data_IF_334635613709
#
_entry.id   IF_334635613709
#
_cell.length_a   1.000
_cell.length_b   1.000
_cell.length_c   1.000
_cell.angle_alpha   90.00
_cell.angle_beta   90.00
_cell.angle_gamma   90.00
#
_symmetry.space_group_name_H-M   'P 1'
#
loop_
_entity.id
_entity.type
_entity.pdbx_description
1 polymer ?
#
# COMPACT_ATOMS: atom_id res chain seq x y z
N UNK A 1 -2.75 33.86 39.11
CA UNK A 1 -2.22 32.70 39.56
C UNK A 1 -3.04 31.38 39.47
N UNK A 2 -4.63 31.15 39.89
CA UNK A 2 -5.11 29.89 39.70
C UNK A 2 -5.26 29.70 37.92
N UNK A 3 -5.13 30.23 37.47
CA UNK A 3 -5.40 29.69 36.20
C UNK A 3 -4.16 29.31 35.18
N UNK A 4 -3.20 29.99 35.89
CA UNK A 4 -1.76 29.79 35.49
C UNK A 4 -1.34 28.17 35.52
N UNK A 5 -1.34 27.90 36.57
CA UNK A 5 -1.48 26.74 37.18
C UNK A 5 -1.95 25.55 36.41
N UNK A 6 -3.16 25.93 36.10
CA UNK A 6 -3.94 24.64 35.15
C UNK A 6 -3.69 24.91 33.91
N UNK A 7 -3.54 26.23 33.45
CA UNK A 7 -2.42 25.91 31.89
C UNK A 7 -1.19 25.35 31.87
N UNK A 8 -0.59 25.31 32.30
CA UNK A 8 0.65 24.82 32.58
C UNK A 8 0.40 23.10 33.02
N UNK A 9 -0.52 22.40 33.67
CA UNK A 9 -0.67 20.85 34.03
C UNK A 9 -1.26 20.72 32.38
N UNK A 10 -1.88 21.17 31.46
CA UNK A 10 -2.65 20.77 30.52
C UNK A 10 -1.61 21.13 29.15
N UNK A 11 -1.12 21.83 29.50
CA UNK A 11 0.35 21.77 28.65
C UNK A 11 1.66 20.51 28.42
N UNK A 12 1.68 19.83 29.78
CA UNK A 12 2.40 18.67 30.14
C UNK A 12 1.84 17.19 29.68
N UNK A 13 0.64 17.22 29.50
CA UNK A 13 -0.38 16.23 29.04
C UNK A 13 -0.09 15.59 27.02
N UNK A 14 0.63 16.42 26.84
CA UNK A 14 0.57 16.12 24.93
C UNK A 14 1.57 14.35 24.89
N UNK A 15 0.50 13.58 25.35
CA UNK A 15 1.22 11.92 25.30
C UNK A 15 1.42 12.17 23.64
N UNK A 16 3.43 12.16 23.47
CA UNK A 16 3.92 11.31 22.00
C UNK A 16 2.84 10.28 21.76
N UNK A 17 1.43 9.91 20.82
CA UNK A 17 1.32 9.16 20.28
C UNK A 17 2.73 8.68 19.43
N UNK A 18 2.81 7.42 19.33
CA UNK A 18 3.83 6.37 18.94
C UNK A 18 2.72 5.65 17.74
N UNK A 19 3.06 5.90 16.07
CA UNK A 19 2.16 4.99 15.25
C UNK A 19 3.53 4.64 14.69
N UNK A 20 2.64 2.88 14.62
CA UNK A 20 3.54 2.38 13.82
C UNK A 20 4.14 3.01 12.26
N UNK A 21 5.38 2.82 11.87
CA UNK A 21 6.05 3.15 10.95
C UNK A 21 5.16 1.93 9.70
N UNK A 22 4.58 2.92 8.62
CA UNK A 22 4.92 1.91 7.57
C UNK A 22 5.90 1.39 6.77
N UNK A 23 5.78 0.84 6.21
CA UNK A 23 6.56 -0.29 5.21
C UNK A 23 6.10 -0.53 3.97
N UNK A 24 7.68 -0.58 3.19
CA UNK A 24 7.08 -0.72 1.57
C UNK A 24 8.45 -1.31 1.03
N UNK A 25 8.90 -2.47 1.58
CA UNK A 25 10.03 -3.52 1.43
C UNK A 25 9.99 -3.82 -0.12
N UNK A 26 9.48 -3.87 -0.88
CA UNK A 26 9.61 -5.01 -2.60
C UNK A 26 9.02 -3.32 -3.27
N UNK A 27 7.67 -3.43 -3.10
CA UNK A 27 7.08 -1.99 -4.22
C UNK A 27 7.13 -0.56 -3.06
N UNK A 28 8.09 0.20 -3.36
CA UNK A 28 8.53 1.55 -3.39
C UNK A 28 7.14 2.22 -3.37
N UNK A 29 7.00 3.23 -2.16
CA UNK A 29 5.53 4.14 -2.26
C UNK A 29 4.53 3.74 -2.46
N UNK A 30 4.39 2.12 -2.72
CA UNK A 30 2.88 1.73 -2.86
C UNK A 30 2.53 0.41 -1.96
N UNK A 31 1.23 0.22 -1.96
CA UNK A 31 1.20 -1.03 -1.41
C UNK A 31 1.32 -0.87 0.50
N UNK A 32 1.38 0.37 0.79
CA UNK A 32 1.97 0.28 2.69
C UNK A 32 1.49 -0.53 3.52
N UNK A 33 2.13 -1.31 4.48
CA UNK A 33 1.94 -2.30 5.18
C UNK A 33 2.42 -1.82 6.62
N UNK A 34 2.03 -2.58 7.71
CA UNK A 34 2.49 -1.90 9.08
C UNK A 34 2.70 -3.42 9.65
N UNK A 35 3.63 -3.93 10.62
CA UNK A 35 4.37 -5.19 11.19
C UNK A 35 3.22 -5.24 11.73
N UNK A 36 2.86 -6.61 12.52
CA UNK A 36 1.69 -6.84 13.22
C UNK A 36 2.62 -7.77 14.37
N UNK A 37 2.92 -7.81 15.61
CA UNK A 37 3.76 -8.74 16.38
C UNK A 37 2.77 -10.20 16.33
N UNK A 38 3.81 -11.48 16.17
CA UNK A 38 3.01 -12.37 16.61
C UNK A 38 2.06 -13.06 15.30
N UNK A 39 2.10 -12.05 13.83
CA UNK A 39 1.46 -12.35 12.92
C UNK A 39 2.41 -13.83 12.22
N UNK A 40 1.49 -14.37 11.37
CA UNK A 40 1.89 -15.49 10.34
C UNK A 40 2.71 -14.86 9.47
N UNK A 41 4.14 -15.47 9.50
CA UNK A 41 4.81 -14.99 8.68
C UNK A 41 4.76 -16.09 7.07
N UNK A 42 4.86 -15.93 6.05
CA UNK A 42 4.99 -16.82 4.64
C UNK A 42 5.99 -17.62 5.13
N UNK A 43 6.53 -18.54 4.54
CA UNK A 43 7.89 -19.51 4.39
C UNK A 43 9.19 -19.04 3.80
N UNK A 44 9.86 -17.85 3.97
CA UNK A 44 11.14 -16.71 3.16
C UNK A 44 12.07 -18.03 2.31
N UNK A 45 11.84 -19.50 2.20
CA UNK A 45 12.78 -20.26 1.48
C UNK A 45 11.78 -20.84 0.16
N UNK A 46 10.25 -20.39 0.07
CA UNK A 46 9.43 -20.90 -1.29
C UNK A 46 9.55 -19.99 -1.89
N UNK A 47 10.10 -20.66 -3.10
CA UNK A 47 9.18 -19.84 -4.43
C UNK A 47 7.62 -19.36 -4.91
N UNK A 48 7.27 -18.50 -4.62
CA UNK A 48 5.71 -18.60 -4.63
C UNK A 48 5.79 -18.10 -5.96
N UNK A 49 4.58 -19.13 -6.38
CA UNK A 49 3.71 -18.84 -8.12
C UNK A 49 2.56 -17.99 -7.56
N UNK A 50 2.19 -16.72 -7.83
CA UNK A 50 0.88 -16.51 -8.06
C UNK A 50 0.27 -15.43 -9.17
N UNK A 51 -1.27 -16.01 -9.28
CA UNK A 51 -1.99 -15.61 -10.03
C UNK A 51 -3.28 -14.92 -9.14
N UNK A 52 -2.99 -13.43 -9.78
CA UNK A 52 -3.96 -12.32 -9.66
C UNK A 52 -5.02 -12.06 -10.45
N UNK A 53 -6.06 -12.29 -10.30
CA UNK A 53 -7.32 -11.63 -11.25
C UNK A 53 -7.75 -10.48 -10.45
N UNK A 54 -7.22 -9.11 -11.15
CA UNK A 54 -7.43 -7.89 -10.88
C UNK A 54 -8.85 -7.41 -12.04
N UNK A 55 -9.68 -7.19 -11.54
CA UNK A 55 -10.97 -6.53 -12.24
C UNK A 55 -12.20 -5.34 -11.61
N UNK A 56 -11.13 -4.97 -10.06
CA UNK A 56 -11.29 -3.51 -9.61
C UNK A 56 -11.57 -2.25 -10.07
N UNK A 57 -12.51 -1.72 -10.65
CA UNK A 57 -12.49 -0.10 -11.00
C UNK A 57 -12.34 0.73 -10.09
N UNK A 58 -11.41 1.58 -10.98
CA UNK A 58 -10.88 2.86 -10.04
C UNK A 58 -12.06 3.51 -9.82
N UNK A 59 -12.62 4.13 -9.23
CA UNK A 59 -13.87 5.04 -9.33
C UNK A 59 -13.71 6.79 -9.31
N UNK A 60 -12.43 6.97 -8.76
CA UNK A 60 -11.82 8.13 -8.80
C UNK A 60 -10.49 8.09 -9.34
N UNK A 61 -10.49 8.87 -10.85
CA UNK A 61 -9.46 8.61 -11.98
C UNK A 61 -7.93 9.50 -11.62
N UNK A 62 -8.23 10.33 -10.43
CA UNK A 62 -7.39 11.10 -9.29
C UNK A 62 -6.11 10.10 -8.72
N UNK A 63 -7.04 8.89 -8.05
CA UNK A 63 -6.38 8.35 -7.40
C UNK A 63 -5.83 6.92 -7.77
N UNK A 64 -4.96 6.32 -7.14
CA UNK A 64 -4.74 4.79 -7.40
C UNK A 64 -5.24 3.67 -7.87
N UNK A 65 -5.36 3.01 -8.33
CA UNK A 65 -6.09 1.80 -9.02
C UNK A 65 -6.41 1.14 -7.63
N UNK A 66 -7.01 0.84 -6.42
CA UNK A 66 -7.27 -0.09 -5.19
C UNK A 66 -7.21 -1.09 -5.42
N UNK A 67 -7.10 -1.88 -6.53
CA UNK A 67 -7.02 -3.01 -6.74
C UNK A 67 -5.24 -3.33 -6.97
N UNK A 68 -4.76 -2.37 -7.87
CA UNK A 68 -3.61 -2.80 -8.01
C UNK A 68 -2.80 -2.52 -7.02
N UNK A 69 -3.03 -1.17 -6.44
CA UNK A 69 -2.08 -1.04 -4.95
C UNK A 69 -2.55 -2.16 -4.00
N UNK A 70 -3.46 -3.06 -4.02
CA UNK A 70 -3.41 -4.13 -3.11
C UNK A 70 -2.27 -5.30 -3.61
N UNK A 71 -2.00 -5.31 -5.53
CA UNK A 71 -1.36 -6.10 -5.59
C UNK A 71 0.12 -5.42 -5.12
N UNK A 72 0.15 -4.40 -4.95
CA UNK A 72 1.79 -3.64 -4.66
C UNK A 72 1.60 -4.27 -2.87
N UNK A 73 0.72 -3.96 -2.25
CA UNK A 73 0.23 -4.44 -0.52
C UNK A 73 0.97 -6.13 -0.53
N UNK A 74 0.06 -7.23 -1.33
CA UNK A 74 0.41 -8.50 -1.24
C UNK A 74 1.96 -8.87 -1.29
N UNK A 75 2.56 -8.17 -2.64
CA UNK A 75 4.04 -8.36 -2.53
C UNK A 75 5.00 -7.76 -1.42
N UNK A 76 4.34 -6.36 -1.06
CA UNK A 76 5.27 -5.65 0.50
C UNK A 76 5.05 -6.34 1.56
N UNK A 77 3.91 -7.10 1.59
CA UNK A 77 3.68 -8.59 2.98
C UNK A 77 4.52 -9.57 2.88
N UNK A 78 4.91 -10.00 1.78
CA UNK A 78 5.83 -11.28 1.39
C UNK A 78 7.07 -10.82 1.88
N UNK A 79 7.53 -9.36 1.40
CA UNK A 79 8.85 -8.93 1.40
C UNK A 79 9.33 -8.93 3.07
N UNK A 80 7.92 -8.49 4.22
CA UNK A 80 7.91 -7.95 5.44
C UNK A 80 8.71 -9.08 6.02
N UNK A 81 7.48 -10.54 5.23
CA UNK A 81 7.99 -12.02 5.80
C UNK A 81 9.24 -12.33 5.41
N UNK A 82 10.01 -12.22 4.87
CA UNK A 82 11.28 -12.22 4.26
C UNK A 82 11.81 -12.76 3.40
N UNK A 83 10.52 -13.13 2.48
CA UNK A 83 10.15 -13.59 1.19
C UNK A 83 11.23 -12.77 -0.17
N UNK A 84 12.18 -13.01 -0.40
CA UNK A 84 13.01 -12.11 -1.31
C UNK A 84 12.05 -12.32 -2.39
N UNK A 85 12.65 -10.43 -3.29
CA UNK A 85 11.72 -10.40 -4.53
C UNK A 85 11.71 -11.63 -5.57
N UNK A 86 12.94 -12.30 -6.01
CA UNK A 86 13.25 -13.34 -6.86
C UNK A 86 12.54 -14.22 -6.66
N UNK A 87 11.97 -14.74 -5.16
CA UNK A 87 10.92 -15.44 -5.27
C UNK A 87 9.58 -15.66 -5.25
N UNK A 88 9.39 -14.36 -5.88
CA UNK A 88 8.12 -13.92 -5.75
C UNK A 88 7.26 -14.04 -7.49
N UNK A 89 6.86 -14.73 -8.38
CA UNK A 89 6.38 -15.02 -9.54
C UNK A 89 5.06 -14.72 -9.73
N UNK A 90 4.76 -13.03 -10.25
CA UNK A 90 3.31 -12.83 -9.39
C UNK A 90 2.83 -12.56 -11.00
N UNK A 91 1.95 -12.99 -11.18
CA UNK A 91 1.02 -12.98 -13.05
C UNK A 91 -0.68 -12.09 -12.29
N UNK A 92 -0.91 -11.08 -13.33
CA UNK A 92 -1.91 -10.41 -12.83
C UNK A 92 -2.96 -10.68 -13.93
N UNK A 93 -4.03 -11.38 -14.17
CA UNK A 93 -4.63 -11.05 -15.23
C UNK A 93 -5.74 -10.09 -14.64
N UNK A 94 -5.56 -8.49 -16.14
CA UNK A 94 -6.47 -7.86 -15.71
C UNK A 94 -7.70 -7.50 -16.50
N UNK A 95 -9.00 -7.43 -15.86
CA UNK A 95 -10.23 -7.35 -16.97
C UNK A 95 -11.25 -6.00 -16.33
N UNK A 96 -12.30 -5.75 -16.76
CA UNK A 96 -13.45 -5.26 -16.27
C UNK A 96 -13.08 -4.06 -16.02
N UNK A 97 -13.30 -3.65 -15.16
CA UNK A 97 -12.71 -2.05 -14.74
C UNK A 97 -11.84 -2.13 -14.31
N UNK A 98 -10.69 -2.89 -14.06
CA UNK A 98 -9.60 -2.36 -14.26
C UNK A 98 -8.49 -2.02 -15.25
N UNK A 99 -8.93 -2.18 -16.60
CA UNK A 99 -8.42 -2.08 -17.71
C UNK A 99 -7.83 -0.50 -17.79
N UNK A 100 -7.95 0.46 -17.30
CA UNK A 100 -7.34 1.60 -17.42
C UNK A 100 -6.11 1.84 -16.78
N UNK A 101 -5.38 1.04 -15.54
CA UNK A 101 -4.32 0.18 -15.38
C UNK A 101 -3.37 0.18 -16.10
N UNK A 102 -3.36 -0.38 -17.25
CA UNK A 102 -2.98 -1.07 -18.15
C UNK A 102 -2.39 0.45 -19.82
N UNK A 103 -2.66 2.14 -19.36
CA UNK A 103 -2.79 2.87 -20.28
C UNK A 103 -1.45 3.31 -19.72
N UNK A 104 -0.70 4.28 -20.57
CA UNK A 104 0.51 5.13 -20.28
C UNK A 104 -0.14 6.18 -20.01
N UNK A 105 0.66 7.75 -19.42
CA UNK A 105 0.44 8.45 -19.43
C UNK A 105 -0.31 9.41 -20.39
N UNK A 106 0.16 9.23 -21.71
CA UNK A 106 -0.35 9.89 -22.70
C UNK A 106 -1.77 9.49 -23.11
N UNK A 107 -1.71 7.79 -22.90
CA UNK A 107 -3.42 7.78 -23.22
C UNK A 107 -4.26 7.37 -22.02
N UNK A 108 -4.01 7.99 -20.80
CA UNK A 108 -5.04 8.34 -20.13
C UNK A 108 -5.02 9.65 -19.98
N UNK A 109 -4.26 10.92 -20.35
CA UNK A 109 -4.47 11.89 -20.19
C UNK A 109 -5.44 11.97 -21.48
N UNK A 110 -5.19 11.36 -22.26
CA UNK A 110 -6.37 11.92 -23.62
C UNK A 110 -7.76 10.96 -23.29
N UNK A 111 -7.93 10.43 -22.25
CA UNK A 111 -9.23 9.56 -22.10
C UNK A 111 -9.80 10.48 -20.52
N UNK A 112 -9.38 11.01 -20.28
CA UNK A 112 -9.79 11.45 -18.41
C UNK A 112 -9.21 13.06 -18.22
N UNK A 113 -8.38 13.15 -19.33
CA UNK A 113 -7.58 14.90 -19.01
C UNK A 113 -7.00 14.94 -17.92
N UNK A 114 -6.47 13.84 -17.20
CA UNK A 114 -5.57 14.22 -16.26
C UNK A 114 -4.36 13.25 -16.58
N UNK A 115 -3.54 13.52 -15.52
CA UNK A 115 -2.18 12.81 -15.32
C UNK A 115 -2.93 11.42 -14.30
N UNK A 116 -1.79 10.25 -15.14
CA UNK A 116 -1.49 8.88 -14.53
C UNK A 116 -1.44 8.91 -13.09
N UNK A 117 -2.46 8.64 -12.12
CA UNK A 117 -1.81 8.61 -10.77
C UNK A 117 -1.07 7.37 -10.39
#
# INVERSE_FOLDING_TARGET
MKYSVTIFIVLICTVNAFAQKGANPIIKNFGTIYEIENAVNPDPNIEYKIVVDLKTLQRDKESINPGLNNVARMLNLHGLGGVKAENLNVAVAIHGGATDVILNNEAYQKKYELDNP
#
